data_IF_677966797702
#
_entry.id   IF_677966797702
#
_cell.length_a   1.000
_cell.length_b   1.000
_cell.length_c   1.000
_cell.angle_alpha   90.00
_cell.angle_beta   90.00
_cell.angle_gamma   90.00
#
_symmetry.space_group_name_H-M   'P 1'
#
loop_
_entity.id
_entity.type
_entity.pdbx_description
1 polymer ?
#
# COMPACT_ATOMS: atom_id res chain seq x y z
N UNK A 1 -2.25 12.97 -6.60
CA UNK A 1 -2.31 11.11 -6.77
C UNK A 1 -3.61 10.36 -6.41
N UNK A 2 -3.93 9.51 -6.70
CA UNK A 2 -4.76 9.43 -6.45
C UNK A 2 -5.33 8.75 -5.56
N UNK A 3 -6.40 8.89 -4.62
CA UNK A 3 -6.88 7.43 -3.64
C UNK A 3 -8.18 7.05 -4.23
N UNK A 4 -9.00 7.27 -4.75
CA UNK A 4 -10.42 6.11 -5.12
C UNK A 4 -11.04 7.41 -6.26
N UNK A 5 -11.68 5.79 -7.34
CA UNK A 5 -12.61 5.71 -8.54
C UNK A 5 -13.97 5.72 -8.12
N UNK A 6 -15.26 6.73 -7.91
CA UNK A 6 -16.09 6.06 -7.99
C UNK A 6 -16.87 6.35 -8.85
N UNK A 7 -18.13 4.85 -9.11
CA UNK A 7 -18.62 5.77 -10.16
C UNK A 7 -20.34 5.72 -9.71
N UNK A 8 -20.54 6.67 -9.78
CA UNK A 8 -22.66 7.30 -9.20
C UNK A 8 -23.13 8.12 -10.24
N UNK A 9 -24.48 7.25 -10.44
CA UNK A 9 -25.22 7.13 -11.55
C UNK A 9 -24.77 7.28 -12.90
N UNK A 10 -24.58 8.81 -13.04
CA UNK A 10 -23.77 9.37 -14.13
C UNK A 10 -22.48 9.78 -14.49
N UNK A 11 -22.16 9.25 -13.18
CA UNK A 11 -20.77 10.27 -13.10
C UNK A 11 -19.52 9.40 -12.29
N UNK A 12 -18.40 9.87 -12.64
CA UNK A 12 -17.16 8.96 -11.84
C UNK A 12 -16.77 10.32 -11.01
N UNK A 13 -16.54 10.11 -9.59
CA UNK A 13 -15.86 10.95 -8.72
C UNK A 13 -14.37 10.14 -8.54
N UNK A 14 -13.31 10.95 -9.00
CA UNK A 14 -12.15 10.86 -8.23
C UNK A 14 -12.01 11.88 -7.53
N UNK A 15 -11.04 10.85 -5.83
CA UNK A 15 -10.66 11.25 -5.20
C UNK A 15 -8.95 11.21 -5.27
N UNK A 16 -8.33 12.52 -4.70
CA UNK A 16 -7.31 12.87 -5.26
C UNK A 16 -6.29 13.56 -3.78
N UNK A 17 -5.09 13.29 -3.76
CA UNK A 17 -4.60 14.43 -3.14
C UNK A 17 -3.90 15.47 -3.79
N UNK A 18 -4.48 16.77 -3.53
CA UNK A 18 -4.03 17.85 -4.56
C UNK A 18 -2.44 18.50 -4.26
N UNK A 19 -2.56 19.39 -4.57
CA UNK A 19 -0.78 20.11 -4.13
C UNK A 19 -0.42 20.63 -3.35
N UNK A 20 -1.18 20.75 -1.98
CA UNK A 20 -1.14 21.54 -0.56
C UNK A 20 -1.05 19.52 -0.19
N UNK A 21 -1.40 18.56 -0.44
CA UNK A 21 -1.46 17.32 0.16
C UNK A 21 -2.75 16.78 0.69
N UNK A 22 -3.82 17.78 0.36
CA UNK A 22 -5.19 17.50 1.19
C UNK A 22 -5.87 16.88 -0.29
N UNK A 23 -7.01 15.99 0.57
CA UNK A 23 -8.14 15.49 -0.38
C UNK A 23 -8.71 16.51 -1.27
N UNK A 24 -8.55 16.11 -2.34
CA UNK A 24 -9.81 17.22 -3.50
C UNK A 24 -10.73 16.11 -4.18
N UNK A 25 -11.20 16.42 -4.97
CA UNK A 25 -12.85 15.38 -5.35
C UNK A 25 -12.48 16.73 -6.88
N UNK A 26 -13.11 15.44 -7.60
CA UNK A 26 -13.34 16.09 -9.38
C UNK A 26 -14.50 14.78 -9.64
N UNK A 27 -15.40 15.59 -10.89
CA UNK A 27 -16.56 14.97 -10.91
C UNK A 27 -16.50 15.17 -12.59
N UNK A 28 -16.52 13.78 -13.36
CA UNK A 28 -16.94 13.59 -14.90
C UNK A 28 -18.06 12.65 -15.03
N UNK A 29 -18.69 13.00 -16.61
CA UNK A 29 -19.70 12.21 -17.09
C UNK A 29 -18.84 10.57 -17.10
N UNK A 30 -19.44 9.55 -16.62
CA UNK A 30 -19.41 8.22 -16.89
C UNK A 30 -19.18 8.09 -18.57
N UNK A 31 -20.00 8.74 -19.19
CA UNK A 31 -19.31 8.19 -20.91
C UNK A 31 -18.06 8.80 -21.01
N UNK A 32 -16.94 9.37 -20.01
CA UNK A 32 -15.48 9.49 -19.87
C UNK A 32 -14.66 8.07 -19.73
N UNK A 33 -15.65 7.67 -18.95
CA UNK A 33 -14.96 6.35 -18.94
C UNK A 33 -15.13 5.25 -19.74
N UNK A 34 -13.92 5.27 -20.44
CA UNK A 34 -14.33 3.75 -21.41
C UNK A 34 -13.87 2.71 -20.79
N UNK A 35 -14.89 1.50 -20.69
CA UNK A 35 -14.42 -0.09 -20.56
C UNK A 35 -14.68 -0.42 -22.54
N UNK A 36 -13.49 -1.38 -22.00
CA UNK A 36 -12.96 -1.81 -23.37
C UNK A 36 -13.73 -3.33 -23.21
N UNK A 37 -14.35 -4.17 -24.08
CA UNK A 37 -14.55 -5.66 -24.38
C UNK A 37 -14.22 -6.59 -25.54
N UNK A 38 -13.61 -7.37 -25.40
CA UNK A 38 -13.51 -8.18 -26.60
C UNK A 38 -14.48 -9.27 -26.95
N UNK A 39 -14.63 -9.12 -28.47
CA UNK A 39 -15.54 -9.35 -29.13
C UNK A 39 -15.64 -9.91 -30.89
N UNK A 40 -16.47 -10.47 -31.17
CA UNK A 40 -16.29 -11.02 -32.46
C UNK A 40 -15.98 -9.89 -33.70
N UNK A 41 -15.37 -10.40 -34.94
CA UNK A 41 -14.83 -9.78 -35.82
C UNK A 41 -16.10 -8.71 -36.65
N UNK A 42 -17.51 -9.23 -36.53
CA UNK A 42 -18.54 -9.11 -37.12
C UNK A 42 -19.54 -8.33 -36.29
N UNK A 43 -18.78 -8.23 -34.78
CA UNK A 43 -19.99 -7.59 -34.05
C UNK A 43 -20.06 -5.99 -34.38
N UNK A 44 -21.11 -5.34 -33.91
CA UNK A 44 -21.62 -4.14 -34.35
C UNK A 44 -20.46 -3.07 -33.17
N UNK A 45 -19.97 -2.11 -33.81
CA UNK A 45 -19.32 -1.04 -32.69
C UNK A 45 -17.71 -1.67 -32.70
N UNK A 46 -17.00 -2.71 -33.48
CA UNK A 46 -16.16 -3.51 -33.45
C UNK A 46 -15.27 -1.96 -33.62
N UNK A 47 -14.08 -1.94 -32.74
CA UNK A 47 -12.54 -0.74 -33.25
C UNK A 47 -12.11 -0.87 -34.11
N UNK A 48 -12.13 0.10 -35.04
CA UNK A 48 -11.11 0.09 -36.18
C UNK A 48 -9.53 0.52 -35.90
N UNK A 49 -9.80 1.59 -34.59
CA UNK A 49 -8.69 1.95 -34.32
C UNK A 49 -7.42 1.24 -33.21
N UNK A 50 -8.12 0.11 -32.62
CA UNK A 50 -7.62 -0.50 -31.43
C UNK A 50 -8.04 -2.03 -31.47
N UNK A 51 -7.18 -2.98 -31.30
CA UNK A 51 -7.08 -4.32 -30.95
C UNK A 51 -6.54 -4.54 -29.58
N UNK A 52 -7.10 -6.15 -29.07
CA UNK A 52 -5.94 -6.59 -28.21
C UNK A 52 -5.07 -7.17 -27.74
N UNK A 53 -4.40 -7.27 -26.44
CA UNK A 53 -2.50 -7.13 -26.75
C UNK A 53 -2.72 -9.07 -28.13
N UNK A 54 -3.77 -9.86 -28.10
CA UNK A 54 -3.62 -10.74 -28.61
C UNK A 54 -4.22 -10.74 -30.15
N UNK A 55 -4.52 -9.55 -30.51
CA UNK A 55 -4.37 -9.21 -31.75
C UNK A 55 -6.25 -9.66 -31.88
N UNK A 56 -7.17 -9.81 -31.17
CA UNK A 56 -8.43 -10.03 -31.05
C UNK A 56 -9.15 -8.90 -31.04
N UNK A 57 -10.39 -8.56 -31.77
CA UNK A 57 -10.96 -7.24 -31.90
C UNK A 57 -11.67 -6.91 -30.54
N UNK A 58 -11.28 -5.82 -30.22
CA UNK A 58 -12.38 -5.00 -29.04
C UNK A 58 -13.23 -4.10 -29.89
N UNK A 59 -14.22 -4.08 -28.55
CA UNK A 59 -15.57 -2.86 -28.65
C UNK A 59 -15.47 -2.19 -27.63
N UNK A 60 -15.76 -0.58 -27.64
CA UNK A 60 -16.00 0.11 -26.53
C UNK A 60 -17.43 0.02 -25.64
N UNK A 61 -17.67 -0.29 -24.48
CA UNK A 61 -18.83 -0.37 -23.82
C UNK A 61 -18.86 -0.01 -22.57
N UNK A 62 -20.20 0.72 -22.12
CA UNK A 62 -20.55 1.27 -21.31
C UNK A 62 -21.22 0.50 -20.04
N UNK A 63 -20.31 -0.18 -19.14
CA UNK A 63 -20.41 -1.14 -18.25
C UNK A 63 -20.97 -0.48 -16.32
N UNK A 64 -21.83 -1.23 -15.99
CA UNK A 64 -22.04 -0.73 -14.19
C UNK A 64 -20.94 -1.09 -13.93
N UNK A 65 -20.15 -1.81 -13.82
CA UNK A 65 -18.78 -2.44 -13.22
C UNK A 65 -17.36 -1.44 -14.24
N UNK A 66 -16.63 -1.07 -13.44
CA UNK A 66 -15.37 -0.41 -13.90
C UNK A 66 -14.75 -2.08 -14.10
N UNK A 67 -14.14 -1.97 -15.50
CA UNK A 67 -12.84 -2.65 -15.93
C UNK A 67 -11.50 -2.49 -15.33
N UNK A 68 -10.57 -3.21 -14.45
CA UNK A 68 -9.33 -2.94 -13.43
C UNK A 68 -8.30 -2.11 -14.83
N UNK A 69 -8.70 -2.38 -16.48
CA UNK A 69 -8.11 -2.06 -17.18
C UNK A 69 -8.04 -0.67 -17.88
N UNK A 70 -9.40 -0.24 -17.58
CA UNK A 70 -10.00 1.06 -17.98
C UNK A 70 -9.79 2.25 -17.31
N UNK A 71 -9.09 1.79 -15.83
CA UNK A 71 -9.03 2.70 -15.32
C UNK A 71 -7.77 3.91 -15.55
N UNK A 72 -6.81 3.33 -16.66
CA UNK A 72 -5.58 3.69 -16.63
C UNK A 72 -5.96 4.69 -17.82
N UNK A 73 -6.94 4.43 -18.89
CA UNK A 73 -7.27 4.51 -20.24
C UNK A 73 -8.03 5.85 -19.71
N UNK A 74 -9.05 5.68 -18.75
CA UNK A 74 -9.80 7.09 -18.32
C UNK A 74 -8.97 7.95 -17.81
N UNK A 75 -8.07 7.80 -16.70
CA UNK A 75 -7.61 8.94 -16.29
C UNK A 75 -5.97 9.51 -17.03
N UNK A 76 -5.31 8.42 -18.54
CA UNK A 76 -4.70 8.81 -19.50
C UNK A 76 -5.58 9.83 -20.08
N UNK A 77 -6.75 10.01 -20.77
CA UNK A 77 -8.21 10.19 -21.12
C UNK A 77 -8.46 12.01 -20.97
N UNK A 78 -8.38 12.28 -19.44
CA UNK A 78 -8.60 13.65 -19.05
C UNK A 78 -7.73 14.98 -19.52
N UNK A 79 -8.20 15.86 -19.23
CA UNK A 79 -7.72 17.26 -19.67
C UNK A 79 -6.70 16.88 -19.37
N UNK A 80 -5.29 17.78 -19.94
CA UNK A 80 -3.93 17.82 -19.43
C UNK A 80 -4.30 18.43 -18.03
N UNK A 81 -4.56 19.81 -18.16
CA UNK A 81 -4.80 20.27 -16.63
C UNK A 81 -5.05 19.33 -15.69
N UNK A 82 -6.27 18.45 -15.47
CA UNK A 82 -7.09 17.66 -14.47
C UNK A 82 -5.86 16.71 -14.28
N UNK A 83 -5.27 16.09 -15.31
CA UNK A 83 -4.21 14.81 -14.99
C UNK A 83 -3.29 15.38 -14.56
N UNK A 84 -2.41 16.72 -14.81
CA UNK A 84 -1.40 16.91 -13.86
C UNK A 84 -1.67 17.26 -12.50
N UNK A 85 -2.78 18.26 -12.29
CA UNK A 85 -3.70 17.99 -11.08
C UNK A 85 -3.61 16.70 -10.39
N UNK A 86 -4.29 15.74 -10.68
CA UNK A 86 -4.43 14.21 -10.19
C UNK A 86 -3.70 13.73 -9.79
N UNK A 87 -2.73 13.71 -10.75
CA UNK A 87 -1.06 12.90 -10.59
C UNK A 87 -0.20 13.64 -9.88
N UNK A 88 -0.26 14.86 -9.60
CA UNK A 88 0.83 15.92 -8.98
C UNK A 88 1.25 14.68 -7.16
N UNK A 89 2.61 14.99 -7.93
CA UNK A 89 3.33 13.74 -6.38
C UNK A 89 3.27 14.79 -5.54
N UNK A 90 2.59 14.51 -4.44
CA UNK A 90 3.25 15.25 -3.02
C UNK A 90 2.86 14.24 -1.65
N UNK A 91 3.57 14.30 -0.64
CA UNK A 91 3.32 14.12 0.44
C UNK A 91 2.54 13.78 1.34
N UNK A 92 1.25 13.60 0.84
CA UNK A 92 0.27 13.96 2.49
C UNK A 92 0.53 14.13 3.87
N UNK A 93 0.11 14.44 4.75
CA UNK A 93 0.59 14.77 5.97
C UNK A 93 -0.52 13.72 6.82
N UNK A 94 0.84 12.70 7.21
CA UNK A 94 -0.02 11.69 7.83
C UNK A 94 -0.16 11.76 9.43
N UNK A 95 -1.00 10.61 9.66
CA UNK A 95 -1.42 10.64 11.18
C UNK A 95 -1.29 9.60 11.64
N UNK A 96 -0.69 9.35 13.04
CA UNK A 96 -0.37 7.70 13.49
C UNK A 96 -1.28 7.97 14.28
N UNK A 97 -2.17 6.77 14.78
CA UNK A 97 -3.57 6.24 15.52
C UNK A 97 -3.32 5.28 15.94
N UNK A 98 -3.56 5.00 17.09
CA UNK A 98 -3.28 3.58 18.19
C UNK A 98 -4.58 3.95 19.28
N UNK A 99 -5.54 2.94 19.43
CA UNK A 99 -6.87 2.76 20.31
C UNK A 99 -6.31 1.86 21.82
N UNK A 100 -6.82 2.30 22.80
CA UNK A 100 -6.72 1.83 23.80
C UNK A 100 -8.16 1.00 24.68
N UNK A 101 -8.51 -0.03 24.69
CA UNK A 101 -9.62 -0.91 24.49
C UNK A 101 -9.66 -1.31 26.36
N UNK A 102 -10.76 -1.57 26.95
CA UNK A 102 -11.35 -1.77 27.83
C UNK A 102 -11.19 -3.33 27.99
N UNK A 103 -10.56 -3.90 29.15
CA UNK A 103 -9.85 -5.57 29.34
C UNK A 103 -11.01 -5.98 30.36
N UNK A 104 -11.67 -6.93 30.18
CA UNK A 104 -12.64 -7.63 30.88
C UNK A 104 -11.86 -9.09 31.60
N UNK A 105 -12.50 -9.72 29.98
CA UNK A 105 -12.08 -10.80 30.07
C UNK A 105 -11.16 -11.61 29.14
N UNK A 106 -9.90 -10.90 29.16
CA UNK A 106 -8.86 -11.52 28.35
C UNK A 106 -8.89 -10.13 27.63
N UNK A 107 -7.91 -10.62 26.51
CA UNK A 107 -7.60 -9.50 25.29
C UNK A 107 -9.08 -9.35 24.39
N UNK A 108 -9.36 -7.92 24.49
CA UNK A 108 -10.97 -7.92 23.35
C UNK A 108 -10.57 -8.14 21.52
N UNK A 109 -11.38 -9.08 21.45
CA UNK A 109 -11.16 -9.23 20.01
C UNK A 109 -11.99 -8.03 18.93
N UNK A 110 -11.21 -7.81 18.13
CA UNK A 110 -11.48 -6.99 17.20
C UNK A 110 -12.56 -7.10 16.50
N UNK A 111 -13.39 -8.31 16.17
CA UNK A 111 -14.56 -8.67 15.32
C UNK A 111 -15.58 -8.65 16.56
N UNK A 112 -15.63 -8.70 17.55
CA UNK A 112 -16.98 -8.84 18.83
C UNK A 112 -16.57 -7.68 18.74
N UNK A 113 -15.51 -6.30 19.73
CA UNK A 113 -16.06 -5.51 20.12
C UNK A 113 -16.44 -4.66 21.06
N UNK A 114 -16.56 -6.14 21.48
CA UNK A 114 -17.66 -6.23 23.14
C UNK A 114 -17.26 -4.89 24.17
N UNK A 115 -16.38 -4.56 24.23
CA UNK A 115 -15.87 -3.68 25.23
C UNK A 115 -15.63 -2.37 25.05
N UNK A 116 -15.67 -1.23 25.99
CA UNK A 116 -14.99 0.19 25.45
C UNK A 116 -14.19 0.76 24.75
N UNK A 117 -14.16 0.94 24.03
CA UNK A 117 -12.53 2.12 23.60
C UNK A 117 -12.50 3.29 24.23
N UNK A 118 -11.52 3.34 25.48
CA UNK A 118 -11.18 4.09 26.58
C UNK A 118 -10.50 5.32 25.61
N UNK A 119 -9.61 5.05 24.88
CA UNK A 119 -8.85 6.23 24.00
C UNK A 119 -8.28 6.57 23.09
N UNK A 120 -8.44 7.16 22.25
CA UNK A 120 -7.63 7.00 20.94
C UNK A 120 -6.38 8.24 21.04
N UNK A 121 -5.70 7.58 20.73
CA UNK A 121 -4.21 8.53 20.48
C UNK A 121 -3.82 8.71 19.16
N UNK A 122 -3.25 10.20 18.93
CA UNK A 122 -3.37 10.79 17.42
C UNK A 122 -2.04 11.71 17.44
N UNK A 123 -0.97 10.82 16.80
CA UNK A 123 0.47 11.77 16.48
C UNK A 123 0.25 12.61 14.82
N UNK A 124 0.17 13.72 15.48
CA UNK A 124 0.05 14.50 14.24
C UNK A 124 1.41 14.81 13.14
N UNK A 125 1.67 15.45 11.83
CA UNK A 125 2.71 15.43 11.41
C UNK A 125 3.75 16.82 11.55
N UNK A 126 2.96 17.48 12.52
CA UNK A 126 3.75 18.92 13.31
C UNK A 126 4.03 18.15 14.53
N UNK A 127 3.99 17.21 15.06
CA UNK A 127 4.50 16.66 16.35
C UNK A 127 3.64 17.19 17.76
N UNK A 128 2.36 16.88 16.75
CA UNK A 128 1.51 16.87 18.17
C UNK A 128 1.03 15.48 18.65
N UNK A 129 0.65 15.36 19.95
CA UNK A 129 -0.08 14.27 20.09
C UNK A 129 -1.26 14.32 21.09
N UNK A 130 -2.25 13.99 20.46
CA UNK A 130 -3.44 14.65 20.59
C UNK A 130 -4.58 13.25 20.92
N UNK A 131 -4.97 12.94 22.20
CA UNK A 131 -5.38 11.98 23.09
C UNK A 131 -6.77 12.24 23.35
N UNK A 132 -7.72 11.52 22.48
CA UNK A 132 -9.04 11.49 23.06
C UNK A 132 -9.46 10.74 24.36
N UNK A 133 -10.17 11.00 25.45
CA UNK A 133 -10.42 10.18 26.19
C UNK A 133 -11.69 10.03 26.94
N UNK A 134 -11.52 9.16 28.01
CA UNK A 134 -13.16 9.55 28.99
C UNK A 134 -13.02 9.78 30.18
N UNK A 135 -11.35 9.87 30.70
CA UNK A 135 -11.40 10.14 32.26
C UNK A 135 -10.81 11.93 32.57
N UNK A 136 -10.76 12.12 33.43
CA UNK A 136 -10.40 13.71 33.87
C UNK A 136 -8.99 13.59 33.84
N UNK A 137 -8.39 14.53 33.64
CA UNK A 137 -6.75 14.76 33.42
C UNK A 137 -6.59 16.24 33.82
N UNK A 138 -5.78 16.41 34.81
CA UNK A 138 -5.74 17.68 35.63
C UNK A 138 -4.14 17.75 35.05
N UNK A 139 -3.97 19.77 34.45
CA UNK A 139 -3.07 20.26 33.74
C UNK A 139 -1.80 19.66 33.87
N UNK A 140 -1.77 19.91 35.32
CA UNK A 140 -0.25 19.60 35.61
C UNK A 140 -0.02 18.08 35.42
N UNK A 141 -0.72 17.01 35.07
CA UNK A 141 -0.53 15.29 34.58
C UNK A 141 -0.24 15.72 33.27
N UNK A 142 -1.13 16.65 32.37
CA UNK A 142 -1.03 17.06 30.77
C UNK A 142 0.20 17.31 30.42
N UNK A 143 0.74 18.51 31.36
CA UNK A 143 2.39 18.55 31.00
C UNK A 143 3.22 17.50 31.58
N UNK A 144 3.27 17.13 32.46
CA UNK A 144 4.10 15.53 32.50
C UNK A 144 4.18 15.02 31.60
N UNK A 145 2.54 14.07 31.04
CA UNK A 145 2.69 13.55 29.75
C UNK A 145 3.99 14.07 28.72
N UNK A 146 3.42 15.13 28.36
CA UNK A 146 4.59 16.38 27.58
C UNK A 146 5.66 15.95 28.20
N UNK A 147 6.54 16.35 28.88
CA UNK A 147 7.73 16.08 29.53
C UNK A 147 8.50 14.92 29.54
N UNK A 148 7.84 13.70 29.92
CA UNK A 148 7.87 12.16 29.89
C UNK A 148 8.46 11.83 28.47
N UNK A 149 7.26 12.44 27.57
CA UNK A 149 7.27 12.37 26.07
C UNK A 149 8.77 12.82 25.24
N UNK A 150 8.56 14.06 25.74
CA UNK A 150 9.87 14.51 25.03
C UNK A 150 11.29 14.30 25.75
N UNK A 151 11.64 13.70 27.21
CA UNK A 151 12.85 13.18 27.63
C UNK A 151 12.91 11.77 26.97
N UNK A 152 11.22 10.82 27.25
CA UNK A 152 11.90 9.76 26.17
C UNK A 152 12.43 9.30 24.97
N UNK A 153 11.84 10.43 23.91
CA UNK A 153 12.79 10.64 22.93
C UNK A 153 13.54 11.34 22.40
N UNK A 154 14.27 11.88 23.68
CA UNK A 154 15.65 12.81 23.91
C UNK A 154 16.91 12.99 22.83
N UNK A 155 17.18 11.49 21.66
CA UNK A 155 17.70 11.01 21.19
C UNK A 155 17.66 11.25 19.76
N UNK A 156 16.09 11.49 19.95
CA UNK A 156 15.53 12.20 18.29
C UNK A 156 15.37 13.68 18.56
N UNK A 157 14.83 14.16 17.33
CA UNK A 157 13.89 15.46 17.17
C UNK A 157 12.57 14.99 17.95
N UNK A 158 13.34 16.56 19.39
CA UNK A 158 12.39 16.45 19.82
C UNK A 158 11.03 17.95 19.74
N UNK A 159 9.99 18.29 20.56
CA UNK A 159 8.98 19.43 20.68
C UNK A 159 7.61 19.03 20.51
N UNK A 160 7.28 17.34 21.42
CA UNK A 160 6.21 17.20 21.27
C UNK A 160 5.56 18.24 22.41
N UNK A 161 3.99 18.32 21.79
CA UNK A 161 2.77 19.25 22.31
C UNK A 161 2.16 18.05 22.90
N UNK A 162 1.25 17.91 24.09
CA UNK A 162 0.55 17.08 24.20
C UNK A 162 -0.81 17.24 24.72
N UNK A 163 -2.13 17.14 23.71
CA UNK A 163 -3.37 17.55 24.24
C UNK A 163 -4.00 16.47 24.46
N UNK A 164 -4.91 16.93 25.37
CA UNK A 164 -6.11 15.84 26.41
C UNK A 164 -7.25 16.54 25.98
N UNK A 165 -8.18 15.44 25.30
CA UNK A 165 -9.89 16.02 25.08
C UNK A 165 -10.10 14.77 26.22
N UNK A 166 -11.45 15.48 27.28
CA UNK A 166 -12.08 14.70 27.56
C UNK A 166 -13.91 14.98 26.97
N UNK A 167 -13.94 13.36 26.69
CA UNK A 167 -15.32 13.24 26.52
C UNK A 167 -16.64 12.90 27.72
N UNK A 168 -17.31 12.65 27.18
CA UNK A 168 -18.57 12.49 28.56
C UNK A 168 -19.12 10.82 28.41
N UNK A 169 -19.03 10.38 27.05
CA UNK A 169 -19.30 9.34 26.86
C UNK A 169 -18.79 8.73 25.09
N UNK A 170 -18.40 7.47 25.55
CA UNK A 170 -18.13 6.64 24.54
C UNK A 170 -18.08 7.15 23.12
N UNK A 171 -19.58 7.44 23.12
CA UNK A 171 -20.38 7.45 21.93
C UNK A 171 -19.88 8.68 21.09
N UNK A 172 -19.79 9.96 21.85
CA UNK A 172 -19.20 10.98 21.92
C UNK A 172 -17.78 11.38 21.15
N UNK A 173 -17.21 10.24 22.14
CA UNK A 173 -15.97 10.19 21.51
C UNK A 173 -15.36 9.38 19.95
N UNK A 174 -16.22 8.17 20.02
CA UNK A 174 -15.75 7.39 18.85
C UNK A 174 -16.80 8.25 17.91
N UNK A 175 -17.72 9.17 17.93
CA UNK A 175 -18.45 10.06 16.70
C UNK A 175 -17.93 10.95 16.43
N UNK A 176 -17.34 11.53 17.36
CA UNK A 176 -16.29 13.06 17.07
C UNK A 176 -14.63 12.33 16.37
N UNK A 177 -14.03 11.53 16.86
CA UNK A 177 -12.95 10.69 15.49
C UNK A 177 -13.17 10.21 14.60
N UNK A 178 -14.77 9.87 14.50
CA UNK A 178 -15.10 9.57 13.09
C UNK A 178 -15.72 10.62 12.02
N UNK A 179 -15.84 11.47 12.28
CA UNK A 179 -17.12 12.47 11.90
C UNK A 179 -16.71 13.95 11.88
N UNK A 180 -15.56 14.13 12.98
CA UNK A 180 -14.56 15.74 12.72
C UNK A 180 -13.24 15.11 12.83
N UNK A 181 -12.82 14.37 12.97
CA UNK A 181 -11.29 14.58 13.01
C UNK A 181 -10.68 13.33 11.76
N UNK A 182 -11.12 12.47 11.44
CA UNK A 182 -10.99 11.03 10.47
C UNK A 182 -11.14 12.09 8.84
N UNK A 183 -12.39 12.37 8.88
CA UNK A 183 -12.64 13.34 7.21
C UNK A 183 -11.51 14.92 6.93
N UNK A 184 -10.57 15.22 7.81
CA UNK A 184 -9.49 16.29 7.88
C UNK A 184 -7.97 15.64 7.76
N UNK A 185 -8.33 14.02 7.88
CA UNK A 185 -7.04 13.19 7.61
C UNK A 185 -6.67 13.09 6.15
N UNK A 186 -5.95 13.35 5.66
CA UNK A 186 -5.13 13.19 4.28
C UNK A 186 -4.69 11.98 4.53
N UNK A 187 -4.58 11.53 5.57
CA UNK A 187 -3.13 10.00 5.56
C UNK A 187 -3.27 9.57 7.36
N UNK A 188 -3.97 8.27 7.11
CA UNK A 188 -4.11 7.89 8.83
C UNK A 188 -3.36 6.52 8.40
N UNK A 189 -2.23 6.17 9.67
CA UNK A 189 -1.75 4.94 9.67
C UNK A 189 -1.86 4.31 11.45
N UNK A 190 -1.42 3.51 11.79
CA UNK A 190 -0.97 2.65 13.41
C UNK A 190 -0.17 1.60 12.79
N UNK A 191 0.24 0.78 14.06
CA UNK A 191 1.09 -0.55 14.05
C UNK A 191 -0.18 -1.81 14.24
N UNK A 192 -0.40 -2.30 13.20
CA UNK A 192 -1.48 -3.61 13.11
C UNK A 192 -3.06 -2.71 12.65
N UNK A 193 -3.13 -1.76 12.12
CA UNK A 193 -4.07 -0.63 12.30
C UNK A 193 -5.05 -1.32 11.75
N UNK A 194 -4.93 -1.80 10.82
CA UNK A 194 -6.67 -2.16 9.86
C UNK A 194 -6.91 -3.53 10.44
N UNK A 195 -6.01 -3.92 11.11
CA UNK A 195 -6.30 -5.84 11.67
C UNK A 195 -6.98 -5.95 12.59
N UNK A 196 -6.82 -4.74 13.64
CA UNK A 196 -6.75 -4.82 15.11
C UNK A 196 -8.21 -3.25 15.32
N UNK A 197 -6.98 -2.11 15.01
CA UNK A 197 -8.13 -0.45 15.90
C UNK A 197 -8.68 -0.16 15.05
N UNK A 198 -8.50 -0.55 13.35
CA UNK A 198 -9.75 -0.48 12.48
C UNK A 198 -10.60 -0.99 12.45
N UNK A 199 -10.49 -2.20 12.28
CA UNK A 199 -11.48 -3.20 12.70
C UNK A 199 -12.33 -3.00 13.74
N UNK A 200 -11.90 -2.89 15.11
CA UNK A 200 -12.39 -2.73 16.25
C UNK A 200 -12.98 -1.61 16.43
N UNK A 201 -12.72 -0.10 15.70
CA UNK A 201 -13.33 1.16 15.98
C UNK A 201 -14.73 1.14 14.85
N UNK A 202 -14.89 0.30 13.67
CA UNK A 202 -15.86 -0.28 12.24
C UNK A 202 -16.36 -1.37 13.26
N UNK A 203 -16.16 -2.22 14.13
CA UNK A 203 -17.93 -2.81 14.69
C UNK A 203 -17.97 -2.29 16.01
N UNK A 204 -17.02 -1.63 16.88
CA UNK A 204 -17.82 -0.74 18.10
C UNK A 204 -19.07 0.30 17.88
N UNK A 205 -18.52 0.92 16.78
CA UNK A 205 -18.83 1.96 15.82
C UNK A 205 -20.55 1.58 15.72
N UNK A 206 -21.09 0.21 14.96
CA UNK A 206 -22.08 -0.77 14.83
C UNK A 206 -22.91 -0.55 15.87
N UNK A 207 -22.14 -1.26 17.31
CA UNK A 207 -22.78 -1.04 18.71
C UNK A 207 -23.30 0.24 19.08
N UNK A 208 -22.61 0.83 18.64
CA UNK A 208 -23.05 2.23 19.26
C UNK A 208 -23.68 2.91 17.98
N UNK A 209 -24.27 2.51 17.27
CA UNK A 209 -25.36 3.15 16.01
C UNK A 209 -24.85 4.34 15.41
N UNK A 210 -23.18 3.95 14.88
CA UNK A 210 -23.00 5.13 14.18
C UNK A 210 -22.64 4.80 13.63
N UNK A 211 -23.24 6.03 12.21
CA UNK A 211 -23.08 4.80 10.71
C UNK A 211 -21.73 6.08 9.81
N UNK A 212 -20.76 4.89 9.40
CA UNK A 212 -19.87 5.06 9.11
C UNK A 212 -19.60 5.73 7.70
N UNK A 213 -20.66 5.17 7.36
CA UNK A 213 -20.78 5.42 5.49
C UNK A 213 -21.26 7.03 5.39
N UNK A 214 -21.13 7.73 6.24
CA UNK A 214 -21.18 8.88 6.74
C UNK A 214 -19.80 9.79 6.68
N UNK A 215 -19.03 8.83 7.16
CA UNK A 215 -17.57 9.50 6.87
C UNK A 215 -16.74 9.99 5.74
N UNK A 216 -16.27 11.86 5.56
CA UNK A 216 -16.35 11.87 4.21
C UNK A 216 -17.53 12.52 3.03
N UNK A 217 -17.35 12.42 1.66
CA UNK A 217 -18.04 12.90 0.91
C UNK A 217 -18.79 12.13 0.12
N UNK A 218 -17.92 10.52 -0.25
CA UNK A 218 -18.51 9.84 -1.19
C UNK A 218 -19.23 8.57 -0.03
N UNK A 219 -19.10 8.21 0.81
CA UNK A 219 -19.79 6.96 1.80
C UNK A 219 -19.34 5.52 0.88
N UNK A 220 -18.06 5.51 0.13
CA UNK A 220 -17.91 4.42 -0.60
C UNK A 220 -16.93 3.43 0.52
N UNK A 221 -17.16 2.40 1.00
CA UNK A 221 -16.53 1.78 1.84
C UNK A 221 -15.82 0.44 1.18
N UNK A 222 -14.53 -0.22 1.77
CA UNK A 222 -14.14 -1.33 1.37
C UNK A 222 -15.04 -2.58 1.61
N UNK A 223 -14.97 -3.28 0.41
CA UNK A 223 -15.82 -4.55 1.03
C UNK A 223 -15.23 -5.44 2.35
N UNK A 224 -14.35 -5.73 2.60
CA UNK A 224 -13.49 -6.56 3.43
C UNK A 224 -13.10 -5.98 4.44
N UNK A 225 -13.03 -4.73 4.59
CA UNK A 225 -12.87 -4.24 6.07
C UNK A 225 -13.54 -2.58 6.53
N UNK A 226 -14.47 -2.37 5.70
CA UNK A 226 -14.87 -1.20 5.70
C UNK A 226 -14.14 0.04 5.89
N UNK A 227 -12.79 0.49 5.23
CA UNK A 227 -12.15 1.66 5.31
C UNK A 227 -13.22 2.43 4.28
N UNK A 228 -13.22 3.83 4.37
CA UNK A 228 -13.16 4.85 3.44
C UNK A 228 -12.31 4.70 2.25
N UNK A 229 -12.86 4.39 1.27
CA UNK A 229 -11.34 4.49 0.16
C UNK A 229 -10.86 5.95 -0.55
N UNK A 230 -11.87 7.25 0.09
CA UNK A 230 -11.45 8.37 -0.39
C UNK A 230 -10.75 8.73 0.74
N UNK A 231 -10.09 8.36 1.98
CA UNK A 231 -9.28 8.38 2.65
C UNK A 231 -8.27 7.43 2.58
N UNK A 232 -6.74 7.78 2.98
CA UNK A 232 -5.57 7.02 3.08
C UNK A 232 -5.46 6.62 3.94
N UNK A 233 -5.85 5.50 4.29
CA UNK A 233 -6.18 4.10 5.48
C UNK A 233 -4.96 3.29 5.38
N UNK A 234 -3.98 3.14 6.05
CA UNK A 234 -2.88 2.45 5.85
C UNK A 234 -2.56 1.46 7.49
N UNK A 235 -1.40 0.19 7.09
CA UNK A 235 -1.43 -0.50 7.90
C UNK A 235 -0.02 -0.38 7.94
N UNK A 236 0.75 0.55 8.79
CA UNK A 236 2.25 0.23 8.99
C UNK A 236 3.01 -1.01 9.52
N UNK A 237 2.65 -2.10 9.80
CA UNK A 237 3.02 -3.28 10.28
C UNK A 237 3.36 -3.69 8.66
N UNK A 238 1.93 -3.80 8.04
CA UNK A 238 2.20 -4.41 6.92
C UNK A 238 3.03 -3.82 5.84
N UNK A 239 3.24 -2.86 5.76
CA UNK A 239 4.01 -1.41 5.05
C UNK A 239 6.13 -2.03 5.30
N UNK A 240 6.42 -1.96 6.78
CA UNK A 240 7.22 -2.55 7.34
C UNK A 240 7.43 -3.84 7.11
N UNK A 241 6.91 -4.89 6.84
CA UNK A 241 6.80 -5.77 6.86
C UNK A 241 7.37 -6.13 5.31
N UNK A 242 6.35 -5.78 4.14
CA UNK A 242 6.78 -5.67 2.94
C UNK A 242 7.79 -4.77 2.15
N UNK A 243 8.13 -3.49 2.95
CA UNK A 243 8.81 -2.88 2.47
C UNK A 243 10.31 -2.73 2.81
N UNK A 244 10.23 -2.95 4.21
CA UNK A 244 11.64 -3.34 5.03
C UNK A 244 12.82 -4.14 4.60
N UNK A 245 13.78 -3.60 3.78
CA UNK A 245 14.96 -4.98 3.93
C UNK A 245 15.79 -4.82 4.51
N UNK A 246 15.83 -4.06 5.23
CA UNK A 246 17.14 -3.77 6.74
C UNK A 246 17.41 -5.02 7.18
N UNK A 247 16.74 -5.72 7.63
CA UNK A 247 16.75 -7.40 8.02
C UNK A 247 16.45 -8.50 7.13
N UNK A 248 17.58 -9.03 7.28
CA UNK A 248 17.14 -10.66 6.42
C UNK A 248 16.02 -11.19 6.91
N UNK A 249 16.04 -11.78 8.43
CA UNK A 249 14.88 -12.73 8.97
C UNK A 249 14.47 -11.36 10.14
N UNK A 250 13.32 -11.34 10.38
CA UNK A 250 12.58 -11.12 10.87
C UNK A 250 11.86 -12.00 11.62
N UNK A 251 12.18 -11.71 13.02
CA UNK A 251 11.95 -12.49 14.01
C UNK A 251 10.41 -12.54 14.62
N UNK A 252 10.24 -11.59 14.67
CA UNK A 252 9.04 -10.80 15.07
C UNK A 252 8.41 -9.29 14.35
N UNK A 253 7.02 -9.26 14.31
CA UNK A 253 6.23 -7.73 13.94
C UNK A 253 5.60 -7.79 15.16
N UNK A 254 5.81 -7.96 16.27
CA UNK A 254 5.71 -7.07 17.74
C UNK A 254 6.18 -5.77 17.24
N UNK A 255 5.71 -4.86 17.71
CA UNK A 255 5.82 -2.77 17.64
C UNK A 255 7.44 -2.51 18.92
N UNK A 256 7.28 -3.56 19.52
CA UNK A 256 8.72 -3.26 20.84
C UNK A 256 9.97 -4.23 20.22
N UNK A 257 9.43 -5.29 19.47
CA UNK A 257 10.86 -5.98 18.82
C UNK A 257 11.30 -4.84 17.78
N UNK A 258 10.71 -4.26 16.83
CA UNK A 258 10.92 -3.57 15.70
C UNK A 258 11.32 -2.32 16.18
N UNK A 259 10.26 -1.48 17.36
CA UNK A 259 11.05 -0.41 17.32
C UNK A 259 12.51 -0.12 18.36
N UNK A 260 12.86 -1.90 19.03
CA UNK A 260 14.14 -1.88 19.99
C UNK A 260 15.16 -1.95 17.81
N UNK A 261 14.71 -3.07 17.17
CA UNK A 261 15.71 -3.32 16.04
C UNK A 261 16.04 -1.76 14.91
N UNK A 262 15.03 -0.77 15.08
CA UNK A 262 14.61 -0.01 13.72
C UNK A 262 15.30 1.77 14.53
N UNK A 263 14.97 1.70 15.55
CA UNK A 263 15.40 2.72 16.98
C UNK A 263 16.33 2.70 17.93
N UNK A 264 16.52 1.75 18.09
CA UNK A 264 17.27 1.27 19.56
C UNK A 264 16.23 1.71 20.82
N UNK A 265 15.11 1.85 20.32
CA UNK A 265 14.36 2.47 21.37
C UNK A 265 13.55 0.86 22.13
N UNK A 266 13.15 0.72 23.57
CA UNK A 266 12.02 -0.53 23.95
C UNK A 266 10.68 0.51 24.31
N UNK A 267 9.30 -0.37 24.53
CA UNK A 267 8.28 0.00 24.78
C UNK A 267 8.42 0.31 26.49
N UNK A 268 7.72 1.31 26.64
CA UNK A 268 7.56 1.61 28.24
C UNK A 268 7.14 -0.15 28.87
N UNK A 269 7.44 -0.07 29.79
CA UNK A 269 7.63 -1.15 31.15
C UNK A 269 6.44 -0.54 32.27
N UNK A 270 5.67 -1.38 31.94
CA UNK A 270 4.93 -1.77 33.71
C UNK A 270 4.54 -2.82 34.01
N UNK A 271 3.96 -2.58 35.32
CA UNK A 271 3.94 -3.92 35.97
C UNK A 271 2.44 -4.34 36.07
N UNK A 272 1.85 -5.74 36.30
CA UNK A 272 0.24 -5.65 36.13
C UNK A 272 -0.23 -5.92 34.70
N UNK A 273 -1.04 -5.95 34.26
CA UNK A 273 -2.33 -6.17 33.38
C UNK A 273 -2.47 -4.01 33.14
N UNK A 274 -3.01 -4.03 31.59
CA UNK A 274 -3.20 -2.45 30.67
C UNK A 274 -4.61 -2.40 31.73
N UNK A 275 -5.28 -3.34 32.03
CA UNK A 275 -6.52 -2.85 33.19
C UNK A 275 -5.95 -1.95 34.17
N UNK A 276 -5.42 -2.62 34.54
CA UNK A 276 -4.55 -2.46 36.43
C UNK A 276 -4.17 -1.09 36.36
N UNK A 277 -3.57 -0.86 35.19
CA UNK A 277 -2.95 0.27 34.84
C UNK A 277 -3.87 1.31 34.29
N UNK A 278 -4.80 1.34 33.73
CA UNK A 278 -6.11 2.10 33.40
C UNK A 278 -6.58 2.63 35.16
N UNK A 279 -7.09 1.70 35.71
CA UNK A 279 -8.01 2.00 36.95
C UNK A 279 -6.84 2.52 38.22
N UNK A 280 -5.58 2.29 37.84
CA UNK A 280 -4.18 2.77 39.74
C UNK A 280 -3.37 3.83 38.80
N UNK A 281 -3.04 3.94 37.45
CA UNK A 281 -2.41 5.16 37.39
C UNK A 281 -2.69 5.05 35.53
N UNK A 282 -4.17 6.24 35.60
CA UNK A 282 -4.04 6.92 34.03
C UNK A 282 -3.45 7.35 33.67
N UNK A 283 -2.64 8.32 33.99
CA UNK A 283 -1.79 9.42 33.40
C UNK A 283 -0.48 8.27 32.93
N UNK A 284 -0.23 6.98 33.56
CA UNK A 284 0.69 6.32 32.85
C UNK A 284 0.36 5.45 31.58
N UNK A 285 -0.93 4.91 31.89
CA UNK A 285 -1.85 4.43 30.86
C UNK A 285 -1.40 5.31 29.19
N UNK A 286 -1.94 6.54 29.38
CA UNK A 286 -2.29 7.72 28.26
C UNK A 286 -0.47 7.52 27.82
N UNK A 287 0.56 7.74 28.61
CA UNK A 287 1.43 8.07 28.35
C UNK A 287 2.18 6.85 27.98
N UNK A 288 1.51 5.80 27.76
CA UNK A 288 1.70 4.69 27.50
C UNK A 288 1.70 4.41 26.02
N UNK A 289 -0.05 4.85 25.73
CA UNK A 289 -0.57 5.26 23.97
C UNK A 289 0.28 5.86 23.84
N UNK A 290 0.06 6.64 24.05
CA UNK A 290 0.92 8.20 22.98
C UNK A 290 2.33 7.61 22.76
N UNK A 291 3.41 6.98 23.41
CA UNK A 291 5.05 6.47 23.33
C UNK A 291 4.33 5.31 22.32
N UNK A 292 3.71 4.31 22.01
CA UNK A 292 3.44 3.21 21.14
C UNK A 292 2.97 4.11 19.66
N UNK A 293 2.23 5.31 19.96
CA UNK A 293 1.67 5.98 18.42
C UNK A 293 3.09 6.69 17.81
N UNK A 294 3.86 7.31 18.95
CA UNK A 294 5.27 8.41 18.65
C UNK A 294 6.26 6.85 17.47
N UNK A 295 6.22 6.05 18.42
CA UNK A 295 6.99 5.23 17.86
C UNK A 295 6.92 4.76 16.67
N UNK A 296 5.49 3.93 16.30
CA UNK A 296 5.36 4.18 14.75
C UNK A 296 5.88 5.65 13.87
N UNK A 297 5.68 6.49 14.46
CA UNK A 297 5.81 7.91 13.83
C UNK A 297 7.64 8.16 13.28
N UNK A 298 8.53 7.92 14.43
CA UNK A 298 9.39 7.47 14.25
C UNK A 298 10.65 6.57 13.53
N UNK A 299 9.47 5.34 13.36
CA UNK A 299 9.93 4.41 12.83
C UNK A 299 9.84 4.49 11.29
N UNK A 300 8.61 4.88 10.77
CA UNK A 300 8.21 5.44 9.29
C UNK A 300 9.51 6.50 9.19
N UNK A 301 9.79 7.37 9.95
CA UNK A 301 11.10 8.79 9.95
C UNK A 301 12.08 7.88 9.24
N UNK A 302 12.39 6.72 9.61
CA UNK A 302 13.80 6.38 9.93
C UNK A 302 13.83 5.55 8.14
N UNK A 303 12.26 4.78 8.46
CA UNK A 303 12.27 4.01 6.65
C UNK A 303 11.69 4.25 5.51
N UNK A 304 10.67 5.21 5.82
CA UNK A 304 10.27 6.04 5.18
C UNK A 304 9.38 5.04 3.74
N UNK A 305 8.76 3.86 4.50
CA UNK A 305 8.08 2.74 3.79
C UNK A 305 6.42 3.16 3.28
N UNK A 306 6.00 4.28 3.81
CA UNK A 306 5.06 5.43 3.20
C UNK A 306 5.22 5.39 1.92
N UNK A 307 6.36 6.61 1.73
CA UNK A 307 7.16 7.30 0.66
C UNK A 307 7.34 5.84 -0.47
N UNK A 308 7.65 4.75 -0.10
CA UNK A 308 7.28 3.69 -1.14
C UNK A 308 6.64 3.39 -2.00
N UNK A 309 5.43 2.89 -1.15
CA UNK A 309 3.86 3.33 -1.78
C UNK A 309 3.17 4.25 -2.16
N UNK A 310 3.11 5.43 -1.76
CA UNK A 310 2.79 6.39 -2.65
C UNK A 310 3.46 6.65 -4.15
N UNK A 311 5.17 6.34 -3.92
CA UNK A 311 5.88 6.31 -5.35
C UNK A 311 5.22 5.42 -6.44
N UNK A 312 5.44 4.34 -5.70
CA UNK A 312 4.66 3.26 -6.46
C UNK A 312 3.11 3.40 -6.95
N UNK A 313 2.10 4.32 -6.52
CA UNK A 313 0.76 4.70 -6.80
C UNK A 313 1.17 5.43 -7.77
N UNK A 314 1.78 6.76 -7.64
CA UNK A 314 2.31 7.70 -8.33
C UNK A 314 2.68 7.57 -9.92
N UNK A 315 3.57 6.41 -9.89
CA UNK A 315 4.01 5.54 -11.63
C UNK A 315 2.90 5.09 -11.88
N UNK A 316 2.90 4.51 -11.37
CA UNK A 316 1.15 3.19 -11.88
C UNK A 316 0.00 3.83 -12.28
N UNK A 317 0.04 5.43 -11.91
CA UNK A 317 -1.11 6.21 -11.85
C UNK A 317 -2.45 5.48 -11.24
N UNK A 318 -1.89 4.53 -10.39
CA UNK A 318 -3.19 3.46 -9.58
C UNK A 318 -3.78 4.20 -8.03
N UNK A 319 -5.03 4.17 -7.56
CA UNK A 319 -5.53 4.47 -6.54
C UNK A 319 -4.54 3.50 -5.36
N UNK A 320 -4.69 4.33 -4.23
CA UNK A 320 -3.42 4.21 -3.14
C UNK A 320 -3.55 2.39 -3.04
N UNK A 321 -5.03 2.12 -2.15
CA UNK A 321 -5.05 0.93 -1.44
C UNK A 321 -4.52 -0.52 -3.00
N UNK A 322 -4.95 0.31 -4.37
CA UNK A 322 -4.37 -0.68 -4.84
C UNK A 322 -2.38 -1.13 -5.31
N UNK A 323 -2.36 -0.27 -5.12
CA UNK A 323 -0.69 0.19 -5.58
C UNK A 323 0.75 -0.90 -4.51
N UNK A 324 -0.73 -0.92 -3.27
CA UNK A 324 0.16 -2.50 -2.17
C UNK A 324 0.56 -3.75 -3.44
N UNK A 325 -0.74 -4.09 -4.15
CA UNK A 325 -0.40 -5.11 -4.73
C UNK A 325 0.74 -5.37 -6.07
N UNK A 326 1.42 -6.28 -5.74
CA UNK A 326 2.38 -5.95 -7.12
C UNK A 326 2.03 -6.84 -8.62
N UNK A 327 0.63 -7.79 -8.61
CA UNK A 327 0.14 -7.80 -9.14
C UNK A 327 -0.35 -6.64 -10.07
N UNK A 328 -1.20 -5.95 -9.87
CA UNK A 328 -1.43 -4.93 -9.83
C UNK A 328 -0.77 -3.84 -10.62
N UNK A 329 -0.08 -3.47 -10.06
CA UNK A 329 1.26 -2.51 -10.07
C UNK A 329 1.79 -2.96 -11.69
N UNK A 330 1.87 -4.07 -12.24
CA UNK A 330 2.77 -5.07 -13.02
C UNK A 330 1.38 -4.80 -14.49
N UNK A 331 0.30 -4.96 -14.18
CA UNK A 331 -0.98 -5.06 -14.94
C UNK A 331 -1.19 -4.09 -14.72
N UNK A 332 -0.96 -2.51 -14.32
CA UNK A 332 -1.02 -1.13 -14.74
C UNK A 332 0.18 -0.72 -15.84
N UNK A 333 1.24 -0.71 -15.13
CA UNK A 333 2.21 -0.93 -16.45
C UNK A 333 2.31 -1.39 -17.92
N UNK A 334 1.99 -2.59 -17.84
CA UNK A 334 1.40 -3.21 -18.80
C UNK A 334 0.90 -2.76 -19.79
N UNK A 335 -0.86 -2.46 -19.17
CA UNK A 335 -1.79 -1.75 -19.84
C UNK A 335 -1.49 -0.25 -20.40
N UNK A 336 -0.35 0.06 -19.88
CA UNK A 336 -0.11 1.26 -20.32
C UNK A 336 0.80 1.63 -21.54
N UNK A 337 1.87 0.53 -21.24
CA UNK A 337 3.15 0.51 -22.84
C UNK A 337 1.71 -0.43 -23.91
N UNK A 338 1.07 -0.89 -23.84
CA UNK A 338 0.09 -2.01 -24.23
C UNK A 338 -0.88 -0.40 -25.49
N UNK A 339 -1.17 0.70 -24.61
CA UNK A 339 -2.08 1.37 -24.88
C UNK A 339 -1.06 2.19 -25.67
N UNK A 340 0.36 2.62 -25.71
CA UNK A 340 1.00 3.51 -26.45
C UNK A 340 1.55 3.24 -27.60
N UNK A 341 1.18 1.77 -28.07
CA UNK A 341 1.48 0.99 -29.24
C UNK A 341 -0.41 0.94 -29.73
N UNK A 342 -0.95 1.12 -29.18
CA UNK A 342 -2.89 1.84 -30.12
C UNK A 342 -3.40 -0.11 -29.52
N UNK A 343 -2.69 -0.48 -28.61
CA UNK A 343 -3.54 -1.61 -27.89
C UNK A 343 -4.69 -1.47 -26.70
N UNK A 344 -5.30 -2.20 -26.42
CA UNK A 344 -6.21 -1.78 -25.00
C UNK A 344 -6.73 -3.25 -24.52
N UNK A 345 -6.55 -3.69 -23.19
CA UNK A 345 -7.14 -4.39 -22.65
C UNK A 345 -8.51 -4.95 -22.69
N UNK A 346 -8.80 -5.60 -23.02
CA UNK A 346 -10.47 -5.96 -23.64
C UNK A 346 -10.43 -6.93 -22.26
N UNK A 347 -11.65 -7.11 -21.35
CA UNK A 347 -12.29 -8.09 -20.50
C UNK A 347 -13.27 -8.93 -21.63
N UNK A 348 -13.21 -10.11 -21.28
CA UNK A 348 -14.21 -10.76 -21.61
C UNK A 348 -15.96 -10.84 -21.12
N UNK A 349 -16.85 -10.85 -21.95
CA UNK A 349 -17.89 -10.57 -21.58
C UNK A 349 -18.77 -11.71 -20.81
N UNK A 350 -18.24 -12.83 -20.58
CA UNK A 350 -18.46 -14.51 -19.91
C UNK A 350 -17.04 -14.39 -18.91
N UNK A 351 -16.43 -14.27 -18.12
CA UNK A 351 -15.87 -14.79 -17.30
C UNK A 351 -16.35 -16.85 -16.90
N UNK A 352 -15.56 -17.28 -17.84
CA UNK A 352 -15.54 -18.63 -17.72
C UNK A 352 -14.53 -18.67 -16.99
N UNK A 353 -14.15 -18.47 -15.64
CA UNK A 353 -13.17 -18.69 -14.65
C UNK A 353 -13.28 -20.21 -14.54
N UNK A 354 -12.17 -20.69 -14.97
CA UNK A 354 -11.37 -21.51 -15.10
C UNK A 354 -10.39 -21.77 -14.14
N UNK A 355 -10.69 -22.86 -12.79
CA UNK A 355 -9.87 -23.02 -11.69
C UNK A 355 -8.84 -22.48 -11.90
N UNK A 356 -8.04 -21.90 -11.21
CA UNK A 356 -6.39 -21.50 -11.51
C UNK A 356 -6.07 -23.02 -11.41
N UNK A 357 -4.98 -23.64 -12.21
CA UNK A 357 -4.70 -24.74 -12.39
C UNK A 357 -3.68 -24.21 -11.17
N UNK A 358 -3.04 -25.20 -10.34
CA UNK A 358 -1.73 -24.97 -9.14
C UNK A 358 -0.77 -25.03 -9.95
N UNK A 359 0.06 -24.19 -10.29
CA UNK A 359 1.63 -24.46 -10.61
C UNK A 359 2.26 -24.90 -9.72
N UNK A 360 3.27 -26.13 -9.94
CA UNK A 360 4.26 -26.73 -9.31
C UNK A 360 5.12 -25.39 -9.01
N UNK A 361 5.44 -25.41 -7.55
CA UNK A 361 6.59 -24.32 -6.95
C UNK A 361 8.16 -24.89 -7.48
N UNK A 362 9.14 -23.53 -7.35
CA UNK A 362 10.19 -23.88 -7.29
C UNK A 362 10.97 -25.09 -7.15
N UNK A 363 11.92 -25.72 -8.06
CA UNK A 363 12.61 -27.18 -6.80
C UNK A 363 13.55 -26.06 -5.70
N UNK A 364 13.42 -26.53 -4.59
CA UNK A 364 14.29 -26.91 -4.06
C UNK A 364 14.99 -27.70 -3.68
N UNK A 365 16.54 -27.64 -3.49
CA UNK A 365 17.45 -29.27 -3.44
C UNK A 365 17.33 -29.08 -1.94
N UNK A 366 16.98 -30.18 -1.24
CA UNK A 366 17.43 -30.80 0.11
C UNK A 366 18.98 -30.35 0.92
N UNK A 367 18.92 -29.46 1.78
CA UNK A 367 20.67 -29.33 1.78
C UNK A 367 21.31 -30.88 2.80
N UNK A 368 22.32 -31.02 2.34
CA UNK A 368 23.55 -31.94 2.51
C UNK A 368 23.31 -30.81 4.36
N UNK A 369 22.69 -31.99 5.38
CA UNK A 369 23.26 -31.52 6.38
C UNK A 369 25.18 -31.88 6.65
N UNK A 370 25.65 -31.38 7.71
CA UNK A 370 26.99 -31.11 7.64
C UNK A 370 27.89 -30.31 7.69
N UNK A 371 29.16 -30.33 8.29
CA UNK A 371 30.46 -28.80 8.13
C UNK A 371 31.13 -29.30 6.83
N UNK A 372 30.97 -28.20 6.38
CA UNK A 372 31.45 -27.70 5.03
C UNK A 372 32.45 -26.52 5.55
N UNK A 373 34.35 -26.45 4.80
CA UNK A 373 35.20 -26.35 4.60
C UNK A 373 35.17 -25.35 3.38
N UNK A 374 35.43 -24.12 2.47
CA UNK A 374 35.84 -23.46 1.46
C UNK A 374 34.42 -23.19 0.76
N UNK A 375 33.19 -23.01 1.43
CA UNK A 375 32.02 -23.03 1.01
C UNK A 375 32.25 -21.65 0.23
N UNK A 376 31.58 -21.77 -2.11
CA UNK A 376 31.30 -20.54 -1.79
C UNK A 376 30.09 -20.55 -2.37
N UNK A 377 29.49 -19.63 -2.15
CA UNK A 377 28.39 -18.82 -2.76
C UNK A 377 28.05 -17.76 -3.73
N UNK A 378 26.96 -18.06 -4.73
CA UNK A 378 26.70 -17.77 -6.44
C UNK A 378 25.36 -17.54 -6.06
N UNK A 379 25.50 -15.41 -6.84
CA UNK A 379 24.18 -15.35 -6.67
C UNK A 379 23.21 -14.80 -7.84
N UNK A 380 22.35 -15.21 -8.41
CA UNK A 380 22.45 -14.47 -9.86
C UNK A 380 21.58 -13.29 -9.77
N UNK A 381 22.29 -12.06 -10.18
CA UNK A 381 21.98 -10.92 -10.10
C UNK A 381 20.31 -10.57 -10.89
N UNK A 382 18.97 -10.41 -10.11
CA UNK A 382 17.75 -10.59 -10.25
C UNK A 382 17.26 -11.67 -11.56
N UNK A 383 17.37 -12.64 -11.23
CA UNK A 383 17.18 -14.22 -11.96
C UNK A 383 16.03 -13.85 -12.64
N UNK A 384 14.96 -13.61 -11.76
CA UNK A 384 13.68 -14.06 -13.01
C UNK A 384 13.65 -12.89 -13.80
N UNK A 385 13.80 -11.58 -13.69
CA UNK A 385 13.83 -10.70 -14.19
C UNK A 385 14.48 -10.92 -15.25
N UNK A 386 15.64 -11.73 -15.57
CA UNK A 386 17.01 -11.49 -16.08
C UNK A 386 16.06 -12.58 -17.35
N UNK A 387 15.71 -13.69 -16.77
CA UNK A 387 15.07 -15.03 -17.42
C UNK A 387 14.23 -14.62 -18.02
N UNK A 388 13.24 -13.62 -17.58
CA UNK A 388 12.09 -12.86 -18.80
C UNK A 388 12.71 -12.41 -19.80
N UNK A 389 13.58 -11.76 -19.58
CA UNK A 389 13.93 -10.64 -20.53
C UNK A 389 14.59 -11.39 -21.66
N UNK A 390 16.23 -12.37 -21.17
CA UNK A 390 16.44 -12.86 -21.66
C UNK A 390 15.76 -14.00 -23.29
N UNK A 391 14.60 -14.66 -22.38
CA UNK A 391 13.83 -15.53 -23.21
C UNK A 391 12.40 -14.84 -23.44
N UNK A 392 12.38 -13.55 -23.49
CA UNK A 392 11.25 -12.46 -23.91
C UNK A 392 9.60 -12.99 -23.63
N UNK A 393 9.94 -13.58 -22.12
CA UNK A 393 8.80 -14.39 -21.58
C UNK A 393 7.77 -13.28 -21.26
N UNK A 394 6.61 -12.85 -22.24
CA UNK A 394 5.37 -11.90 -22.33
C UNK A 394 4.12 -12.57 -22.89
N UNK A 395 3.10 -12.15 -22.36
CA UNK A 395 1.63 -12.43 -23.32
C UNK A 395 1.81 -12.02 -24.53
N UNK A 396 2.17 -10.87 -25.12
CA UNK A 396 2.44 -10.55 -26.43
C UNK A 396 3.86 -11.24 -27.23
N UNK A 397 3.94 -11.77 -26.69
CA UNK A 397 5.32 -12.31 -27.39
C UNK A 397 5.02 -14.19 -27.49
N UNK A 398 4.09 -14.60 -26.92
CA UNK A 398 3.57 -15.95 -26.96
C UNK A 398 3.14 -16.09 -28.32
N UNK A 399 3.76 -17.19 -28.67
CA UNK A 399 3.48 -17.67 -30.31
C UNK A 399 2.98 -19.66 -30.11
N UNK A 400 3.01 -20.20 -28.90
CA UNK A 400 2.84 -21.61 -29.34
C UNK A 400 3.80 -22.45 -28.34
N UNK A 401 3.20 -23.60 -27.75
CA UNK A 401 4.29 -24.49 -26.93
C UNK A 401 3.77 -26.02 -27.91
N UNK A 402 5.39 -25.94 -28.26
CA UNK A 402 5.56 -27.53 -28.92
C UNK A 402 6.06 -28.32 -28.34
N UNK A 403 5.25 -29.68 -28.62
CA UNK A 403 6.06 -31.32 -28.05
C UNK A 403 7.32 -31.06 -27.85
N UNK A 404 7.96 -31.98 -26.86
CA UNK A 404 9.20 -32.34 -26.19
C UNK A 404 10.14 -32.39 -28.04
N UNK A 405 9.42 -33.35 -28.38
CA UNK A 405 10.41 -33.97 -29.75
C UNK A 405 10.54 -33.09 -31.15
N UNK A 406 9.53 -32.05 -31.21
CA UNK A 406 9.91 -30.52 -31.73
C UNK A 406 10.95 -29.67 -31.46
N UNK A 407 10.90 -29.68 -30.33
CA UNK A 407 11.78 -28.36 -29.72
C UNK A 407 13.00 -28.12 -30.61
N UNK A 408 13.45 -28.99 -30.87
CA UNK A 408 15.03 -29.35 -31.93
C UNK A 408 14.70 -28.88 -33.06
N UNK A 409 13.88 -28.57 -33.82
CA UNK A 409 13.65 -28.49 -35.10
C UNK A 409 13.22 -27.05 -34.93
N UNK A 410 12.37 -26.66 -33.99
CA UNK A 410 11.77 -25.42 -33.91
C UNK A 410 12.80 -24.54 -33.59
N UNK A 411 13.66 -25.28 -32.91
CA UNK A 411 15.46 -23.75 -32.62
C UNK A 411 16.13 -23.75 -33.72
N UNK A 412 15.35 -24.46 -35.31
CA UNK A 412 15.79 -23.88 -36.39
C UNK A 412 15.40 -22.74 -36.75
N UNK A 413 14.16 -22.13 -36.29
CA UNK A 413 13.98 -21.08 -36.88
C UNK A 413 14.56 -19.55 -36.00
N UNK A 414 15.43 -18.75 -36.49
CA UNK A 414 15.74 -17.88 -36.37
C UNK A 414 15.16 -16.68 -35.72
N UNK A 415 13.53 -16.57 -36.19
CA UNK A 415 12.60 -15.50 -35.68
C UNK A 415 12.55 -16.21 -34.02
N UNK A 416 12.46 -16.89 -33.89
CA UNK A 416 12.12 -17.40 -32.15
C UNK A 416 12.73 -17.62 -31.28
N UNK A 417 12.06 -17.90 -30.04
CA UNK A 417 12.77 -18.30 -28.63
C UNK A 417 12.30 -19.37 -28.24
N UNK A 418 13.33 -20.81 -28.39
CA UNK A 418 12.13 -21.87 -27.84
C UNK A 418 12.83 -22.43 -26.14
N UNK A 419 11.90 -22.37 -25.32
CA UNK A 419 12.18 -22.75 -24.59
C UNK A 419 12.31 -23.93 -24.24
N UNK A 420 12.89 -24.74 -22.86
CA UNK A 420 13.07 -25.94 -22.91
C UNK A 420 11.82 -27.05 -22.24
N UNK A 421 10.83 -26.88 -22.14
CA UNK A 421 9.75 -27.23 -21.63
C UNK A 421 8.37 -26.96 -23.03
N UNK A 422 8.84 -25.99 -24.34
CA UNK A 422 8.84 -26.59 -25.32
C UNK A 422 7.71 -25.25 -25.87
N UNK A 423 7.70 -23.83 -24.92
CA UNK A 423 7.44 -23.20 -24.75
C UNK A 423 7.98 -22.23 -25.93
N UNK A 424 7.44 -21.42 -26.79
CA UNK A 424 7.50 -20.77 -28.03
C UNK A 424 7.56 -19.44 -27.86
N UNK A 425 8.51 -18.32 -28.17
CA UNK A 425 8.32 -16.72 -27.97
C UNK A 425 8.94 -15.87 -29.35
N UNK A 426 8.33 -15.21 -29.80
CA UNK A 426 9.06 -14.34 -30.34
C UNK A 426 10.37 -13.52 -30.53
N UNK A 427 10.79 -13.26 -31.17
CA UNK A 427 12.48 -12.25 -30.55
C UNK A 427 12.03 -10.85 -30.78
N UNK A 428 10.50 -10.66 -31.47
CA UNK A 428 10.50 -9.13 -31.41
C UNK A 428 10.14 -8.47 -29.59
N UNK A 429 10.62 -7.19 -29.97
CA UNK A 429 11.01 -7.39 -28.55
C UNK A 429 9.10 -6.94 -27.85
N UNK A 430 9.36 -8.00 -26.67
CA UNK A 430 7.79 -7.60 -25.92
C UNK A 430 7.55 -6.49 -25.19
N UNK A 431 6.54 -5.90 -24.72
CA UNK A 431 5.67 -5.11 -23.63
C UNK A 431 6.96 -5.68 -22.44
N UNK A 432 6.74 -6.80 -21.69
CA UNK A 432 7.06 -7.01 -20.64
C UNK A 432 8.59 -6.62 -20.42
N UNK A 433 9.15 -7.20 -21.59
CA UNK A 433 11.37 -7.02 -21.94
C UNK A 433 10.87 -5.82 -21.95
N UNK A 434 10.59 -5.07 -23.01
CA UNK A 434 10.56 -3.58 -22.38
C UNK A 434 10.74 -3.23 -21.39
N UNK A 435 9.56 -3.05 -20.42
CA UNK A 435 9.12 -2.75 -18.59
C UNK A 435 10.51 -3.11 -17.99
N UNK A 436 10.62 -4.17 -18.26
CA UNK A 436 11.89 -4.87 -17.40
C UNK A 436 13.00 -4.28 -17.42
N UNK A 437 13.45 -3.98 -18.88
CA UNK A 437 14.81 -3.38 -19.26
C UNK A 437 14.91 -1.91 -18.61
N UNK A 438 13.82 -1.27 -18.83
CA UNK A 438 13.86 -0.10 -18.74
C UNK A 438 14.13 0.21 -16.94
N UNK A 439 13.17 -0.88 -15.93
CA UNK A 439 12.89 -0.91 -14.53
C UNK A 439 14.56 -0.99 -14.02
N UNK A 440 14.63 -2.06 -14.85
CA UNK A 440 16.46 -2.64 -14.88
C UNK A 440 17.34 -1.25 -14.53
N UNK A 441 17.74 -1.05 -16.14
CA UNK A 441 18.61 -0.01 -16.27
C UNK A 441 18.50 1.65 -14.82
N UNK A 442 16.74 1.57 -14.68
CA UNK A 442 16.66 3.24 -13.33
C UNK A 442 17.05 2.04 -12.54
N UNK A 443 16.78 1.41 -12.08
CA UNK A 443 17.71 0.32 -10.98
C UNK A 443 18.87 0.60 -10.71
N UNK A 444 20.07 0.10 -11.86
CA UNK A 444 21.22 0.00 -11.81
C UNK A 444 21.86 1.94 -11.07
N UNK A 445 20.94 2.57 -12.30
CA UNK A 445 21.49 3.86 -11.99
C UNK A 445 21.35 4.54 -10.72
N UNK A 446 20.34 4.61 -10.13
CA UNK A 446 20.06 4.72 -8.73
C UNK A 446 20.58 3.88 -7.57
N UNK A 447 21.51 2.86 -7.88
CA UNK A 447 21.95 2.29 -6.99
C UNK A 447 23.48 2.59 -7.06
N UNK A 448 23.87 3.20 -8.37
CA UNK A 448 24.97 3.88 -8.46
C UNK A 448 25.29 5.49 -7.31
N UNK A 449 24.05 5.96 -7.91
CA UNK A 449 23.92 7.02 -7.36
C UNK A 449 24.37 7.26 -5.54
N UNK A 450 23.47 6.66 -4.98
CA UNK A 450 23.08 5.82 -4.14
C UNK A 450 24.45 5.98 -3.36
N UNK A 451 25.21 4.54 -3.90
CA UNK A 451 26.71 4.39 -3.38
C UNK A 451 27.93 5.32 -3.55
N UNK A 452 27.33 6.20 -4.68
CA UNK A 452 28.48 7.50 -4.88
C UNK A 452 28.13 8.59 -3.24
N UNK A 453 27.03 8.69 -3.33
CA UNK A 453 26.06 9.39 -2.27
C UNK A 453 26.88 9.21 -0.65
N UNK A 454 26.58 7.82 -0.55
CA UNK A 454 27.33 7.15 0.69
C UNK A 454 28.39 7.47 1.00
N UNK A 455 29.57 7.46 -0.21
CA UNK A 455 30.93 6.87 -0.31
C UNK A 455 31.33 8.75 0.37
N UNK A 456 30.90 9.93 -0.16
CA UNK A 456 30.72 10.96 0.29
C UNK A 456 30.25 11.54 1.60
N UNK A 457 29.04 10.56 2.00
CA UNK A 457 28.92 11.38 3.32
C UNK A 457 30.20 10.25 4.02
N UNK A 458 30.44 9.61 4.08
CA UNK A 458 31.43 8.40 4.80
C UNK A 458 32.62 9.57 4.82
N UNK A 459 33.17 10.07 3.62
CA UNK A 459 34.41 10.69 3.28
C UNK A 459 34.35 11.92 4.05
N UNK A 460 32.87 12.48 4.67
CA UNK A 460 33.14 13.72 4.85
C UNK A 460 32.73 13.60 6.32
N UNK A 461 32.41 12.24 6.98
CA UNK A 461 32.43 11.67 8.28
C UNK A 461 34.16 12.03 8.85
N UNK A 462 34.61 10.97 8.39
CA UNK A 462 35.80 10.82 8.22
C UNK A 462 36.85 12.14 8.46
N UNK A 463 36.66 13.20 7.88
CA UNK A 463 37.05 14.61 7.99
C UNK A 463 36.83 15.51 9.31
N UNK A 464 35.56 15.48 9.43
CA UNK A 464 35.24 16.14 10.78
C UNK A 464 35.54 15.29 12.11
N UNK A 465 35.64 13.98 11.66
CA UNK A 465 36.71 13.15 12.91
C UNK A 465 37.93 13.73 12.86
#
# INVERSE_FOLDING_TARGET
MILDIEQRDKDVIVSYYDKEGKVAYKQYPITQYQNWYICGEKEKGVSKEFTNWDGRPVKLGYGRQFNKFSLNYFIDGLPEKDREEILAYNLPKTYFVDIETEIVDGFPKAEEAKTRILSFSIITPDRKAIVLGLEDMAPDKIQKIEDDTNKYFTDFDTDWEFKYHKFKSEYDMVYTFLMKFLPKFPMMTGWNFINYDWQYIVNRSKILQIDITQVGMTGKLDRNDSRPLHIGILDYMQLYDKYDRSVKVKESNALDYVAGQVLNVKKIKYTGGLQDLYRDNFVKYIYYNVVDSVLVYYIDQKLKSMEVLLTLANITKMPLYKAASPVAVTESLMARKLAEQGMRIGTEQKEDFEKSTQYAGAYVKEPLVGYYEGVTAFDFASLYPSIMRQFNISPDAYIEQVQKHQITERRKDNEVIVCDNGVVYSKDESVLKKILSDLYGQRVEYKEASYNFFTKADNLKKRLT
#
